data_IF_324870926483
#
_entry.id   IF_324870926483
#
_cell.length_a   1.000
_cell.length_b   1.000
_cell.length_c   1.000
_cell.angle_alpha   90.00
_cell.angle_beta   90.00
_cell.angle_gamma   90.00
#
_symmetry.space_group_name_H-M   'P 1'
#
loop_
_entity.id
_entity.type
_entity.pdbx_description
1 polymer ?
#
# COMPACT_ATOMS: atom_id res chain seq x y z
N UNK A 1 -5.33 -2.11 11.52
CA UNK A 1 -4.91 -1.59 10.61
C UNK A 1 -5.82 -0.87 9.87
N UNK A 2 -5.55 0.45 9.27
CA UNK A 2 -7.03 1.06 9.25
C UNK A 2 -7.32 0.42 7.25
N UNK A 3 -8.12 1.11 6.57
CA UNK A 3 -8.78 0.58 5.44
C UNK A 3 -7.45 1.17 4.55
N UNK A 4 -7.41 2.13 4.86
CA UNK A 4 -6.50 3.43 3.53
C UNK A 4 -5.08 3.53 3.56
N UNK A 5 -4.64 2.66 4.59
CA UNK A 5 -3.20 1.99 5.41
C UNK A 5 -3.15 1.04 4.11
N UNK A 6 -4.04 0.16 4.63
CA UNK A 6 -4.06 -1.21 3.10
C UNK A 6 -4.27 -1.09 1.54
N UNK A 7 -5.35 -0.45 1.67
CA UNK A 7 -5.68 0.51 -0.04
C UNK A 7 -4.01 0.70 -0.31
N UNK A 8 -3.31 1.68 -0.04
CA UNK A 8 -1.96 2.17 0.21
C UNK A 8 -0.88 1.68 -0.27
N UNK A 9 -0.81 0.25 0.74
CA UNK A 9 -0.24 -0.76 0.64
C UNK A 9 -0.21 -1.70 -1.07
N UNK A 10 -1.22 -2.08 -0.81
CA UNK A 10 -2.09 -2.66 -2.39
C UNK A 10 -1.57 -1.79 -3.20
N UNK A 11 -1.28 -0.03 -3.45
CA UNK A 11 -0.90 0.51 -4.64
C UNK A 11 0.53 0.34 -4.81
N UNK A 12 1.57 -0.20 -3.48
CA UNK A 12 2.89 0.14 -3.80
C UNK A 12 3.14 -0.95 -4.38
N UNK A 13 2.34 -2.69 -3.45
CA UNK A 13 2.87 -3.28 -4.88
C UNK A 13 2.11 -3.47 -6.01
N UNK A 14 1.29 -3.22 -6.66
CA UNK A 14 1.20 -3.07 -7.69
C UNK A 14 2.26 -1.78 -8.41
N UNK A 15 2.75 -1.29 -7.88
CA UNK A 15 4.15 0.11 -8.31
C UNK A 15 5.34 -1.43 -9.04
N UNK A 16 4.95 -2.39 -8.28
CA UNK A 16 6.72 -3.33 -8.14
C UNK A 16 6.46 -4.51 -8.90
N UNK A 17 4.55 -4.71 -9.48
CA UNK A 17 4.52 -5.79 -9.94
C UNK A 17 5.01 -6.32 -11.60
N UNK A 18 5.55 -7.00 -11.70
CA UNK A 18 6.30 -7.62 -12.95
C UNK A 18 7.05 -6.86 -13.12
N UNK A 19 7.88 -5.40 -12.39
CA UNK A 19 8.83 -4.70 -12.60
C UNK A 19 9.81 -4.62 -11.38
N UNK A 20 11.44 -5.25 -11.28
CA UNK A 20 12.05 -4.97 -10.82
C UNK A 20 12.63 -3.68 -9.75
N UNK A 21 11.67 -2.87 -9.92
CA UNK A 21 11.95 -1.85 -9.34
C UNK A 21 12.30 -1.69 -7.57
N UNK A 22 13.17 -1.24 -7.37
CA UNK A 22 13.48 -1.66 -5.85
C UNK A 22 12.84 -0.94 -4.75
N UNK A 23 11.76 0.05 -5.39
CA UNK A 23 11.52 1.35 -3.55
C UNK A 23 10.37 1.17 -4.81
N UNK A 24 8.98 1.97 -4.03
CA UNK A 24 7.69 2.39 -4.27
C UNK A 24 7.81 3.78 -3.64
N UNK A 25 6.82 4.37 -3.93
CA UNK A 25 6.49 5.91 -4.23
C UNK A 25 5.05 6.16 -2.92
N UNK A 26 5.38 6.84 -1.99
CA UNK A 26 3.92 7.28 -1.28
C UNK A 26 2.78 7.89 -1.99
N UNK A 27 3.39 8.94 -2.94
CA UNK A 27 2.62 10.24 -3.66
C UNK A 27 1.49 8.65 -4.66
N UNK A 28 2.05 8.01 -5.36
CA UNK A 28 1.19 7.88 -6.25
C UNK A 28 -0.20 6.48 -5.21
N UNK A 29 0.44 6.57 -4.27
CA UNK A 29 -0.52 5.57 -3.17
C UNK A 29 -1.48 5.95 -2.34
N UNK A 30 -0.93 7.11 -2.01
CA UNK A 30 -1.68 8.91 -1.30
C UNK A 30 -2.82 8.75 -2.02
N UNK A 31 -2.40 9.59 -3.09
CA UNK A 31 -3.32 9.92 -4.18
C UNK A 31 -4.87 8.62 -4.91
N UNK A 32 -4.00 7.11 -4.74
CA UNK A 32 -4.92 6.15 -5.22
C UNK A 32 -5.82 6.34 -4.18
N UNK A 33 -5.83 6.64 -2.90
CA UNK A 33 -6.93 6.84 -1.57
C UNK A 33 -7.30 7.86 -1.48
N UNK A 34 -6.82 8.95 -2.13
CA UNK A 34 -7.49 10.31 -1.84
C UNK A 34 -6.98 11.08 -0.64
N UNK A 35 -5.96 11.02 -0.77
CA UNK A 35 -4.98 11.01 0.91
C UNK A 35 -3.83 12.61 -0.07
N UNK A 36 -4.16 13.19 0.51
CA UNK A 36 -2.92 14.40 0.15
C UNK A 36 -1.39 14.06 0.21
N UNK A 37 -0.59 14.12 -0.46
CA UNK A 37 0.77 13.10 -0.20
C UNK A 37 1.57 13.71 0.75
N UNK A 38 1.07 15.13 0.83
CA UNK A 38 1.99 16.17 1.42
C UNK A 38 1.39 16.35 3.22
N UNK A 39 -0.01 16.04 3.27
CA UNK A 39 -0.46 15.73 4.94
C UNK A 39 -0.40 15.28 5.59
N UNK A 40 -0.99 15.78 6.48
CA UNK A 40 -0.98 14.82 8.03
C UNK A 40 -1.25 13.55 8.08
N UNK A 41 -2.36 13.40 7.24
CA UNK A 41 -3.07 11.68 6.93
C UNK A 41 -2.34 10.84 6.15
N UNK A 42 -1.55 11.12 5.67
CA UNK A 42 -0.67 10.83 4.64
C UNK A 42 0.42 10.38 5.79
N UNK A 43 1.02 11.27 6.55
CA UNK A 43 1.91 10.73 6.90
C UNK A 43 1.57 9.91 8.32
N UNK A 44 1.08 10.16 8.72
CA UNK A 44 0.22 9.22 9.70
C UNK A 44 0.06 7.52 9.48
N UNK A 45 -0.66 7.54 8.19
CA UNK A 45 -1.00 5.92 7.08
C UNK A 45 0.46 5.23 6.76
N UNK A 46 1.57 6.31 6.65
CA UNK A 46 3.22 5.88 6.05
C UNK A 46 3.63 5.36 7.75
N UNK A 47 3.12 5.96 8.80
CA UNK A 47 3.70 5.71 10.20
C UNK A 47 3.03 4.34 10.78
N UNK A 48 2.05 4.07 10.12
CA UNK A 48 1.20 3.16 10.49
C UNK A 48 2.04 1.52 9.81
N UNK A 49 1.79 1.97 8.20
CA UNK A 49 3.09 0.84 7.66
C UNK A 49 4.33 0.35 8.48
N UNK A 50 5.03 1.59 8.69
CA UNK A 50 6.38 1.58 8.80
C UNK A 50 6.58 0.55 10.37
N UNK A 51 5.14 1.29 11.48
CA UNK A 51 5.23 0.16 12.37
C UNK A 51 4.70 -0.88 12.39
N UNK A 52 3.89 -1.88 11.59
CA UNK A 52 3.68 -2.94 11.15
C UNK A 52 4.52 -3.41 10.27
N UNK A 53 5.58 -3.02 10.30
CA UNK A 53 6.79 -3.67 9.44
C UNK A 53 6.47 -4.13 8.09
N UNK A 54 5.23 -3.42 7.55
CA UNK A 54 5.24 -3.69 5.94
C UNK A 54 5.98 -2.93 5.18
N UNK A 55 6.74 -1.48 5.19
CA UNK A 55 7.43 -0.79 4.92
C UNK A 55 8.52 -0.89 5.10
N UNK A 56 9.75 0.22 4.84
CA UNK A 56 10.52 0.38 5.29
C UNK A 56 11.44 1.00 4.18
N UNK A 57 12.08 2.45 4.87
CA UNK A 57 13.06 3.64 4.20
C UNK A 57 13.82 2.87 3.48
N UNK A 58 13.71 3.33 2.47
CA UNK A 58 14.74 2.94 0.90
C UNK A 58 16.12 3.25 1.22
N UNK A 59 17.11 2.39 1.40
CA UNK A 59 18.51 2.41 1.92
C UNK A 59 19.34 3.98 1.02
N UNK A 60 19.14 4.27 0.48
CA UNK A 60 19.66 5.94 -0.15
C UNK A 60 19.17 7.54 0.67
N UNK A 61 19.63 7.58 1.68
CA UNK A 61 19.54 8.72 2.41
C UNK A 61 18.74 10.13 1.28
N UNK A 62 19.55 10.16 0.18
CA UNK A 62 18.57 11.02 -0.56
C UNK A 62 17.40 10.70 -1.26
N UNK A 63 16.99 9.34 -1.66
CA UNK A 63 15.73 9.27 -1.93
C UNK A 63 14.73 9.16 -1.03
N UNK A 64 15.18 8.75 0.43
CA UNK A 64 14.20 8.60 1.48
C UNK A 64 13.28 10.16 1.27
N UNK A 65 14.56 11.07 1.08
CA UNK A 65 13.49 12.78 0.91
C UNK A 65 12.67 12.46 0.76
N UNK A 66 12.13 12.27 -0.46
CA UNK A 66 11.37 11.94 -1.62
C UNK A 66 9.98 11.01 -1.54
N UNK A 67 10.13 10.22 0.05
CA UNK A 67 9.09 9.83 0.38
C UNK A 67 9.32 8.47 -0.47
N UNK A 68 10.62 7.69 -1.04
CA UNK A 68 10.73 6.16 -1.12
C UNK A 68 11.00 5.28 -0.09
N UNK A 69 9.91 4.47 0.15
CA UNK A 69 10.50 3.22 0.84
C UNK A 69 10.54 1.55 -0.16
N UNK A 70 10.45 0.94 0.47
CA UNK A 70 10.79 -0.77 -0.08
C UNK A 70 9.63 -1.33 0.78
N UNK A 71 8.68 -2.31 -0.11
CA UNK A 71 8.21 -3.48 0.72
C UNK A 71 8.91 -4.50 1.30
N UNK A 72 8.20 -5.05 2.68
CA UNK A 72 9.31 -6.48 3.64
C UNK A 72 8.23 -6.99 3.04
N UNK A 73 8.93 -8.52 2.93
CA UNK A 73 8.01 -9.85 2.80
C UNK A 73 6.99 -9.36 3.41
N UNK A 74 6.71 -9.22 4.62
CA UNK A 74 5.08 -9.23 5.46
C UNK A 74 4.39 -8.02 4.55
N UNK A 75 4.78 -7.21 4.31
CA UNK A 75 4.48 -6.21 3.30
C UNK A 75 3.66 -6.65 2.17
N UNK A 76 4.06 -7.11 1.24
CA UNK A 76 3.90 -7.91 0.28
C UNK A 76 2.92 -8.98 0.52
N UNK A 77 2.65 -9.50 1.33
CA UNK A 77 2.06 -10.77 1.69
C UNK A 77 0.74 -10.17 2.76
N UNK A 78 1.06 -9.05 3.44
CA UNK A 78 -0.31 -7.99 3.62
C UNK A 78 -0.86 -7.62 2.40
N UNK A 79 -0.08 -7.35 1.53
CA UNK A 79 -1.31 -6.44 0.56
C UNK A 79 -1.69 -7.52 -0.63
N UNK A 80 -1.17 -8.82 -0.26
CA UNK A 80 -1.61 -9.97 -1.68
C UNK A 80 -3.19 -10.45 -0.58
N UNK A 81 -3.04 -10.87 0.82
CA UNK A 81 -3.88 -10.83 1.58
C UNK A 81 -5.07 -9.91 1.16
N UNK A 82 -4.72 -8.81 1.40
CA UNK A 82 -5.64 -7.72 1.56
C UNK A 82 -6.49 -7.87 0.12
N UNK A 83 -6.12 -8.04 -1.47
CA UNK A 83 -6.55 -8.24 -2.57
C UNK A 83 -7.22 -9.44 -2.50
N UNK A 84 -6.68 -10.39 -2.14
CA UNK A 84 -7.65 -11.65 -1.87
C UNK A 84 -8.61 -11.63 -1.44
N UNK A 85 -8.80 -10.75 -0.30
CA UNK A 85 -10.49 -10.80 0.92
C UNK A 85 -11.41 -9.99 0.20
N UNK A 86 -10.72 -8.72 -0.83
CA UNK A 86 -11.73 -7.57 -1.57
C UNK A 86 -11.97 -8.30 -2.67
N UNK A 87 -11.40 -8.91 -3.59
CA UNK A 87 -11.72 -10.18 -4.56
C UNK A 87 -12.82 -11.47 -3.44
N UNK A 88 -13.09 -11.61 -2.46
CA UNK A 88 -13.79 -12.80 -2.30
C UNK A 88 -14.96 -11.95 -1.92
N UNK A 89 -15.06 -10.73 -1.20
CA UNK A 89 -16.01 -9.71 -0.88
C UNK A 89 -16.85 -9.21 -1.87
N UNK A 90 -16.34 -8.97 -3.10
CA UNK A 90 -16.56 -8.88 -4.67
C UNK A 90 -17.74 -9.72 -5.18
N UNK A 91 -17.12 -11.01 -5.25
CA UNK A 91 -17.52 -12.29 -5.59
C UNK A 91 -18.63 -12.32 -4.85
N UNK A 92 -18.93 -12.57 -3.28
CA UNK A 92 -20.27 -12.45 -2.64
C UNK A 92 -21.32 -11.45 -2.99
N UNK A 93 -20.50 -10.47 -3.35
CA UNK A 93 -21.59 -9.41 -3.66
C UNK A 93 -22.75 -10.05 -4.85
N UNK A 94 -21.81 -10.15 -6.01
CA UNK A 94 -22.37 -10.70 -7.36
C UNK A 94 -23.18 -12.34 -7.20
N UNK A 95 -22.76 -13.05 -6.18
CA UNK A 95 -23.52 -14.10 -6.27
C UNK A 95 -25.17 -13.60 -5.81
N UNK A 96 -25.11 -12.66 -4.21
CA UNK A 96 -26.40 -11.48 -3.64
C UNK A 96 -27.42 -10.96 -5.31
N UNK A 97 -26.57 -10.55 -6.15
CA UNK A 97 -27.27 -9.77 -7.34
C UNK A 97 -27.97 -10.92 -8.40
N UNK A 98 -27.66 -11.75 -8.33
CA UNK A 98 -28.00 -12.81 -9.13
C UNK A 98 -29.24 -13.39 -8.96
N UNK A 99 -29.77 -13.40 -7.53
CA UNK A 99 -30.74 -14.16 -6.78
C UNK A 99 -31.97 -12.91 -6.93
#
# INVERSE_FOLDING_TARGET
MSEKALAMLKHMRSQIFGQPAPYVEVRGAAISVGVDPGGDECAGLVDELLRAGYIQHYSSPSLTAHGLYRLTDSGVSAAEDAAIAEARRGAQRNEGRER
#
